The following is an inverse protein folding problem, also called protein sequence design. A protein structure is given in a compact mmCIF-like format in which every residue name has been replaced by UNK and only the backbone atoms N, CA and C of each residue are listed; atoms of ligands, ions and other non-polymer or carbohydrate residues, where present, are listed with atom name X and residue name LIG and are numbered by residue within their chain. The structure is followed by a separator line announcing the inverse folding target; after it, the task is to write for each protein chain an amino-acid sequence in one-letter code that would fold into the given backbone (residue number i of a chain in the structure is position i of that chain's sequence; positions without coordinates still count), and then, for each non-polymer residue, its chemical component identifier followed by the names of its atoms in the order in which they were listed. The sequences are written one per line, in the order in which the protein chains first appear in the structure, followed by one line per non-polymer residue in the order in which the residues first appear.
data_IF_864758490626
#
_entry.id   IF_864758490626
#
_cell.length_a   1.000
_cell.length_b   1.000
_cell.length_c   1.000
_cell.angle_alpha   90.00
_cell.angle_beta   90.00
_cell.angle_gamma   90.00
#
_symmetry.space_group_name_H-M   'P 1'
#
loop_
_entity.id
_entity.type
_entity.pdbx_description
1 polymer ?
#
# COMPACT_ATOMS: atom_id res chain seq x y z
N UNK A 1 5.03 14.24 -0.63
CA UNK A 1 3.63 15.29 -1.16
C UNK A 1 4.34 16.21 -1.54
N UNK A 2 4.82 17.52 -0.95
CA UNK A 2 4.65 18.95 -1.60
C UNK A 2 5.84 19.02 -2.38
N UNK A 3 6.76 18.21 -2.61
CA UNK A 3 7.78 18.43 -3.37
C UNK A 3 7.51 17.41 -4.87
N UNK A 4 6.71 16.39 -4.17
CA UNK A 4 6.34 15.78 -5.45
C UNK A 4 5.28 16.37 -6.60
N UNK A 5 4.47 17.37 -5.84
CA UNK A 5 3.48 17.77 -6.46
C UNK A 5 4.39 19.08 -7.34
N UNK A 6 5.49 19.88 -7.14
CA UNK A 6 6.04 20.80 -7.24
C UNK A 6 7.04 20.31 -8.23
N UNK A 7 7.31 19.26 -8.19
CA UNK A 7 7.81 18.58 -9.50
C UNK A 7 7.25 17.87 -10.68
N UNK A 8 5.76 18.12 -10.01
CA UNK A 8 4.72 17.36 -11.56
C UNK A 8 5.35 16.61 -11.43
N UNK A 9 5.47 15.40 -11.02
CA UNK A 9 5.68 13.86 -11.23
C UNK A 9 3.99 13.60 -11.29
N UNK A 10 4.54 12.59 -12.64
CA UNK A 10 3.29 12.01 -12.89
C UNK A 10 2.41 11.24 -11.93
N UNK A 11 1.00 11.34 -11.82
CA UNK A 11 0.28 10.63 -11.13
C UNK A 11 0.12 9.02 -10.35
N UNK A 12 0.97 8.43 -11.45
CA UNK A 12 0.58 6.52 -11.34
C UNK A 12 2.46 6.82 -10.75
N UNK A 13 3.83 7.30 -11.30
CA UNK A 13 4.59 7.38 -10.43
C UNK A 13 4.50 7.63 -8.67
N UNK A 14 3.66 8.57 -8.60
CA UNK A 14 3.58 9.30 -6.84
C UNK A 14 2.37 8.19 -6.57
N UNK A 15 1.57 7.63 -7.23
CA UNK A 15 0.86 6.48 -6.36
C UNK A 15 2.03 5.00 -6.06
N UNK A 16 2.92 4.72 -7.23
CA UNK A 16 3.69 3.46 -7.04
C UNK A 16 4.55 3.92 -5.79
N UNK A 17 5.01 5.19 -6.08
CA UNK A 17 6.10 5.70 -4.27
C UNK A 17 5.22 5.36 -3.23
N UNK A 18 3.98 5.46 -3.24
CA UNK A 18 3.36 5.32 -2.10
C UNK A 18 3.42 3.98 -1.37
N UNK A 19 3.12 3.28 -2.74
CA UNK A 19 2.73 1.60 -2.20
C UNK A 19 4.38 1.17 -1.92
N UNK A 20 4.48 1.26 -3.35
CA UNK A 20 6.27 0.28 -3.64
C UNK A 20 7.08 1.03 -3.66
N UNK A 21 7.32 2.02 -3.55
CA UNK A 21 8.97 2.77 -3.60
C UNK A 21 10.18 2.29 -3.17
N UNK A 22 10.27 1.69 -2.48
CA UNK A 22 11.35 0.85 -2.01
C UNK A 22 11.14 -0.33 -3.08
N UNK A 23 11.03 -0.59 -3.08
CA UNK A 23 10.93 -1.64 -4.50
C UNK A 23 11.03 -1.11 -6.19
N UNK A 24 11.00 -0.43 -6.22
CA UNK A 24 10.76 0.56 -7.36
C UNK A 24 12.23 0.41 -8.31
N UNK A 25 12.15 0.26 -9.59
CA UNK A 25 13.96 -0.22 -10.27
C UNK A 25 13.94 1.28 -10.49
N UNK A 26 15.53 0.99 -10.44
CA UNK A 26 16.75 2.41 -11.28
C UNK A 26 16.18 2.72 -12.42
N UNK A 27 15.68 3.94 -12.21
CA UNK A 27 15.21 4.79 -13.89
C UNK A 27 16.48 4.24 -14.46
N UNK A 28 16.46 4.42 -15.94
CA UNK A 28 17.56 4.69 -16.76
C UNK A 28 18.08 6.07 -16.55
N UNK A 29 19.38 6.12 -16.87
CA UNK A 29 20.11 7.28 -16.77
C UNK A 29 19.54 8.55 -17.91
N UNK A 30 19.12 9.56 -17.91
CA UNK A 30 19.29 10.15 -19.43
C UNK A 30 20.46 10.98 -19.58
N UNK A 31 20.68 10.58 -20.92
CA UNK A 31 21.85 11.33 -22.04
C UNK A 31 22.07 13.17 -21.08
N UNK A 32 23.28 13.29 -21.07
CA UNK A 32 24.20 14.29 -20.34
C UNK A 32 24.34 14.45 -18.66
N UNK A 33 24.33 13.37 -17.98
CA UNK A 33 24.13 13.45 -16.77
C UNK A 33 25.95 12.76 -16.14
N UNK A 34 26.98 13.57 -15.61
CA UNK A 34 28.36 13.04 -15.32
C UNK A 34 27.44 12.19 -14.13
N UNK A 35 28.62 11.04 -14.21
CA UNK A 35 28.70 9.82 -13.09
C UNK A 35 28.30 10.59 -11.52
N UNK A 36 28.99 11.60 -11.49
CA UNK A 36 28.83 11.96 -9.83
C UNK A 36 27.19 12.55 -9.78
N UNK A 37 26.87 13.78 -10.65
CA UNK A 37 25.49 14.00 -10.89
C UNK A 37 24.16 12.57 -11.07
N UNK A 38 24.34 11.87 -11.70
CA UNK A 38 23.82 10.63 -11.92
C UNK A 38 23.50 10.03 -10.49
N UNK A 39 24.85 9.69 -9.77
CA UNK A 39 24.73 9.28 -8.58
C UNK A 39 24.11 9.79 -7.45
N UNK A 40 24.36 11.13 -7.36
CA UNK A 40 23.75 12.38 -6.39
C UNK A 40 21.78 12.61 -6.66
N UNK A 41 21.70 11.91 -7.97
CA UNK A 41 20.17 12.24 -8.48
C UNK A 41 19.70 10.71 -7.82
N UNK A 42 19.73 9.55 -8.00
CA UNK A 42 19.33 8.20 -7.80
C UNK A 42 19.51 8.43 -6.16
N UNK A 43 20.89 8.95 -5.05
CA UNK A 43 20.64 8.69 -3.87
C UNK A 43 19.00 9.43 -3.43
N UNK A 44 19.13 10.49 -3.99
CA UNK A 44 17.76 11.58 -3.72
C UNK A 44 16.69 10.82 -3.90
N UNK A 45 16.39 10.46 -5.23
CA UNK A 45 15.16 9.69 -5.68
C UNK A 45 15.27 8.03 -4.81
N UNK A 46 16.21 7.94 -4.83
CA UNK A 46 15.92 6.38 -3.58
C UNK A 46 15.35 6.83 -2.18
N UNK A 47 15.89 7.93 -1.49
CA UNK A 47 15.39 8.84 -0.54
C UNK A 47 13.83 8.71 -0.53
N UNK A 48 13.46 9.60 -1.29
CA UNK A 48 12.52 9.86 -1.55
C UNK A 48 11.18 8.87 -1.84
N UNK A 49 11.94 7.65 -2.64
CA UNK A 49 10.53 6.82 -2.86
C UNK A 49 10.46 5.86 -1.28
N UNK A 50 11.81 5.92 -0.21
CA UNK A 50 11.68 4.95 0.66
C UNK A 50 10.59 6.09 1.65
N UNK A 51 11.17 6.91 2.04
CA UNK A 51 9.61 8.10 2.44
C UNK A 51 8.93 7.97 1.99
N UNK A 52 8.08 7.91 0.64
CA UNK A 52 7.47 7.38 0.48
C UNK A 52 5.78 6.17 0.96
N UNK A 53 6.55 5.20 1.08
CA UNK A 53 6.31 4.15 1.73
C UNK A 53 5.80 4.38 3.06
N UNK A 54 5.74 5.49 3.45
CA UNK A 54 5.73 5.46 4.95
C UNK A 54 4.36 5.78 5.05
N UNK A 55 3.23 6.49 3.60
CA UNK A 55 2.14 6.15 3.73
C UNK A 55 1.38 5.14 4.48
N UNK A 56 2.08 3.80 4.02
CA UNK A 56 1.29 2.67 4.13
C UNK A 56 1.13 2.63 6.19
N UNK A 57 1.73 3.58 6.70
CA UNK A 57 2.34 3.23 8.06
C UNK A 57 2.02 4.70 8.94
N UNK A 58 0.76 5.24 8.10
CA UNK A 58 0.54 6.97 8.75
C UNK A 58 -0.89 6.34 9.71
N UNK A 59 -1.79 4.88 9.48
CA UNK A 59 -3.03 4.19 9.89
C UNK A 59 -2.90 4.19 11.12
N UNK A 60 -3.88 4.29 12.46
CA UNK A 60 -3.93 4.36 13.33
C UNK A 60 -3.57 2.74 14.07
N UNK A 61 -2.67 2.73 14.54
CA UNK A 61 -1.95 1.70 15.63
C UNK A 61 -2.69 1.57 17.01
N UNK A 62 -3.10 -0.17 17.21
CA UNK A 62 -3.49 -0.06 18.64
C UNK A 62 -2.46 -0.80 19.50
N UNK A 63 -1.18 0.67 19.79
CA UNK A 63 -0.09 0.29 20.84
C UNK A 63 -0.43 -0.11 21.62
N UNK A 64 -1.78 -0.08 22.49
CA UNK A 64 -2.25 -1.00 23.99
C UNK A 64 -2.72 -2.31 23.44
N UNK A 65 -2.96 -2.72 22.58
CA UNK A 65 -3.96 -4.03 21.63
C UNK A 65 -2.57 -5.40 22.37
N UNK A 66 -3.01 -6.32 23.26
CA UNK A 66 -2.28 -7.60 23.93
C UNK A 66 -2.11 -8.47 22.79
N UNK A 67 -2.88 -8.40 22.05
CA UNK A 67 -3.31 -9.49 21.04
C UNK A 67 -1.83 -8.97 19.70
N UNK A 68 -0.80 -9.71 19.53
CA UNK A 68 -0.31 -9.31 18.65
C UNK A 68 -0.80 -9.50 17.27
N UNK A 69 -1.39 -10.63 17.22
CA UNK A 69 -2.44 -10.94 15.71
C UNK A 69 -3.34 -10.07 15.22
N UNK A 70 -4.16 -9.89 16.25
CA UNK A 70 -5.01 -9.15 16.14
C UNK A 70 -4.41 -7.50 15.66
N UNK A 71 -3.86 -6.97 15.97
CA UNK A 71 -2.76 -5.80 16.21
C UNK A 71 -2.58 -6.06 14.82
N UNK A 72 -1.66 -6.40 14.12
CA UNK A 72 -1.10 -6.61 12.93
C UNK A 72 -2.54 -6.56 11.87
N UNK A 73 -3.25 -7.66 11.85
CA UNK A 73 -4.89 -7.78 11.60
C UNK A 73 -5.55 -6.78 11.21
N UNK A 74 -5.56 -5.38 12.10
CA UNK A 74 -5.89 -4.14 11.96
C UNK A 74 -5.14 -3.51 11.43
N UNK A 75 -4.26 -3.47 11.24
CA UNK A 75 -2.49 -2.51 10.66
C UNK A 75 -2.88 -2.81 9.29
N UNK A 76 -3.52 -3.77 9.21
CA UNK A 76 -3.46 -4.49 7.51
C UNK A 76 -5.09 -4.49 7.06
N UNK A 77 -6.21 -4.18 7.83
CA UNK A 77 -7.35 -4.01 7.89
C UNK A 77 -7.31 -2.24 7.11
N UNK A 78 -6.26 -1.66 7.52
CA UNK A 78 -6.43 -0.03 7.49
C UNK A 78 -5.51 0.12 6.36
N UNK A 79 -4.34 -0.44 6.32
CA UNK A 79 -3.96 -0.60 4.58
C UNK A 79 -4.98 -0.61 3.77
N UNK A 80 -5.22 -1.58 3.38
CA UNK A 80 -6.81 -2.17 2.41
C UNK A 80 -8.06 -0.84 2.52
N UNK A 81 -8.16 -0.82 3.24
CA UNK A 81 -9.40 0.19 3.37
C UNK A 81 -9.21 1.32 2.72
N UNK A 82 -7.25 2.15 3.05
CA UNK A 82 -7.01 3.53 2.99
C UNK A 82 -6.97 2.63 1.23
N UNK A 83 -6.03 2.26 0.74
CA UNK A 83 -5.80 1.54 -0.57
C UNK A 83 -7.34 1.80 -1.27
N UNK A 84 -7.53 0.59 -0.93
CA UNK A 84 -8.82 0.47 -1.48
C UNK A 84 -9.94 1.87 -1.89
N UNK A 85 -10.68 2.77 -0.91
CA UNK A 85 -11.32 3.93 -0.59
C UNK A 85 -10.52 5.13 -1.71
N UNK A 86 -9.48 5.08 -1.63
CA UNK A 86 -8.21 6.54 -1.66
C UNK A 86 -8.12 6.12 -3.19
N UNK A 87 -7.79 4.60 -3.69
CA UNK A 87 -7.08 5.20 -5.37
C UNK A 87 -8.47 3.54 -6.19
N UNK A 88 -9.35 3.20 -5.61
CA UNK A 88 -10.05 2.38 -5.95
C UNK A 88 -11.81 2.67 -6.00
N UNK A 89 -12.12 3.06 -4.92
CA UNK A 89 -13.57 3.26 -4.79
C UNK A 89 -13.99 2.54 -3.81
N UNK A 90 -13.13 1.86 -3.45
CA UNK A 90 -14.03 0.37 -2.82
C UNK A 90 -13.77 0.34 -1.18
N UNK A 91 -15.39 -0.16 -0.38
CA UNK A 91 -14.98 -0.43 0.52
C UNK A 91 -14.75 -1.92 1.01
N UNK A 92 -13.44 -2.32 0.78
CA UNK A 92 -12.71 -3.52 0.51
C UNK A 92 -12.87 -4.12 1.66
N UNK A 93 -13.05 -3.45 3.19
CA UNK A 93 -12.43 -3.68 4.37
C UNK A 93 -14.14 -4.53 5.32
N UNK A 94 -15.28 -4.48 4.41
CA UNK A 94 -15.96 -4.93 4.75
C UNK A 94 -16.01 -6.73 4.60
N UNK A 95 -15.24 -6.98 3.02
CA UNK A 95 -15.29 -8.21 3.18
C UNK A 95 -13.97 -9.08 4.10
N UNK A 96 -13.56 -8.42 5.16
CA UNK A 96 -12.59 -9.26 6.09
C UNK A 96 -13.86 -10.47 7.12
N UNK A 97 -14.68 -10.07 7.22
CA UNK A 97 -15.72 -11.06 7.77
C UNK A 97 -16.92 -11.41 7.03
N UNK A 98 -17.34 -11.69 6.08
CA UNK A 98 -18.27 -12.23 5.42
C UNK A 98 -18.11 -11.57 3.61
N UNK A 99 -18.52 -12.30 3.05
CA UNK A 99 -17.90 -11.47 1.19
C UNK A 99 -19.36 -10.24 1.13
N UNK A 100 -19.00 -9.39 0.61
CA UNK A 100 -18.85 -7.92 0.47
C UNK A 100 -20.48 -7.83 0.13
N UNK A 101 -21.43 -6.66 0.65
CA UNK A 101 -22.82 -6.61 0.51
C UNK A 101 -23.24 -6.40 -1.18
N UNK A 102 -22.38 -6.05 -1.28
CA UNK A 102 -22.93 -4.94 -2.41
C UNK A 102 -22.27 -5.82 -3.63
N UNK A 103 -20.79 -5.04 -3.76
CA UNK A 103 -19.56 -5.35 -4.20
C UNK A 103 -19.34 -6.88 -4.57
N UNK A 104 -19.07 -7.31 -5.98
CA UNK A 104 -18.36 -8.89 -6.02
C UNK A 104 -17.15 -8.90 -5.65
N UNK A 105 -16.94 -9.02 -4.10
CA UNK A 105 -16.17 -9.03 -3.79
C UNK A 105 -16.05 -10.12 -2.09
N UNK A 106 -15.42 -11.36 -2.47
CA UNK A 106 -15.06 -12.20 -1.33
C UNK A 106 -14.55 -11.62 -0.43
N UNK A 107 -14.52 -12.63 0.86
CA UNK A 107 -13.36 -12.51 2.16
C UNK A 107 -12.31 -13.45 1.21
N UNK A 108 -12.47 -14.32 0.53
CA UNK A 108 -11.10 -14.68 -0.08
C UNK A 108 -10.23 -13.62 -0.89
N UNK A 109 -10.79 -12.78 -1.74
CA UNK A 109 -10.43 -11.36 -2.40
C UNK A 109 -9.77 -10.81 -1.11
N UNK A 110 -10.25 -10.83 -0.37
CA UNK A 110 -9.87 -9.71 1.04
C UNK A 110 -8.65 -10.43 1.68
N UNK A 111 -8.68 -11.64 1.59
CA UNK A 111 -7.03 -12.33 2.52
C UNK A 111 -6.15 -12.81 1.29
N UNK A 112 -6.52 -12.69 0.04
CA UNK A 112 -5.69 -12.77 -1.05
C UNK A 112 -4.70 -11.50 -1.10
N UNK A 113 -5.73 -9.97 -0.78
CA UNK A 113 -4.95 -8.67 -0.70
C UNK A 113 -4.12 -8.39 0.58
N UNK A 114 -4.80 -8.94 1.67
CA UNK A 114 -4.43 -8.65 3.05
C UNK A 114 -2.80 -9.84 2.99
N UNK A 115 -2.71 -11.00 2.28
CA UNK A 115 -0.98 -11.61 2.37
C UNK A 115 -0.30 -10.66 1.93
N UNK A 116 -0.64 -9.26 0.70
CA UNK A 116 0.44 -8.36 0.37
C UNK A 116 0.65 -8.00 1.58
N UNK A 117 -0.26 -7.50 2.38
CA UNK A 117 0.26 -6.28 3.04
C UNK A 117 0.67 -7.19 4.23
N UNK A 118 0.56 -8.42 4.86
CA UNK A 118 1.26 -9.12 6.12
C UNK A 118 2.41 -9.49 5.71
N UNK A 119 3.20 -9.89 4.38
CA UNK A 119 4.26 -9.54 3.63
C UNK A 119 5.07 -8.40 3.45
N UNK A 120 4.54 -7.47 4.39
CA UNK A 120 5.11 -6.09 4.55
C UNK A 120 5.45 -5.98 5.97
N UNK A 121 6.29 -5.55 6.27
CA UNK A 121 6.58 -4.89 7.30
C UNK A 121 6.33 -3.17 7.53
N UNK A 122 5.86 -3.36 8.21
CA UNK A 122 5.22 -2.00 8.91
C UNK A 122 5.86 -1.51 10.24
N UNK A 123 5.84 -2.14 10.89
CA UNK A 123 6.19 -2.49 12.42
C UNK A 123 7.85 -2.95 12.69
N UNK A 124 8.74 -2.60 13.30
CA UNK A 124 10.13 -2.76 13.39
C UNK A 124 9.64 -4.08 14.47
N UNK A 125 9.00 -4.07 15.49
CA UNK A 125 8.71 -4.93 16.52
C UNK A 125 6.80 -4.92 16.55
N UNK A 126 6.58 -5.68 17.24
CA UNK A 126 5.07 -5.89 17.59
C UNK A 126 5.13 -6.52 19.23
N UNK A 127 4.22 -5.66 19.46
CA UNK A 127 3.85 -6.29 21.29
C UNK A 127 3.06 -7.26 21.42
N UNK A 128 4.24 -8.49 22.11
CA UNK A 128 3.68 -9.57 22.91
C UNK A 128 2.38 -9.51 23.58
N UNK A 129 1.89 -10.20 23.60
CA UNK A 129 0.43 -10.87 24.86
C UNK A 129 1.33 -10.44 26.26
N UNK A 130 2.51 -9.85 26.95
CA UNK A 130 3.14 -9.65 28.02
C UNK A 130 3.47 -8.39 28.30
N UNK A 131 2.98 -7.86 26.95
CA UNK A 131 4.02 -6.02 26.89
C UNK A 131 5.09 -6.02 26.79
N UNK A 132 6.27 -7.19 25.91
CA UNK A 132 7.38 -7.15 25.92
C UNK A 132 7.21 -6.63 24.56
N UNK A 133 8.43 -5.68 24.07
CA UNK A 133 8.28 -5.13 22.64
C UNK A 133 7.80 -3.98 22.81
N UNK A 134 8.73 -2.95 22.13
CA UNK A 134 7.94 -1.58 21.84
C UNK A 134 7.32 -1.25 20.40
N UNK A 135 6.29 -0.89 20.37
CA UNK A 135 5.37 -1.11 19.12
C UNK A 135 5.96 0.15 18.20
N UNK A 136 7.34 0.06 17.72
CA UNK A 136 7.61 1.17 16.98
C UNK A 136 7.40 1.00 15.21
N UNK A 137 7.21 2.09 14.63
CA UNK A 137 7.02 2.12 13.38
C UNK A 137 8.31 1.50 12.92
N UNK A 138 8.60 0.75 11.49
CA UNK A 138 9.75 0.60 10.45
C UNK A 138 10.33 2.29 10.38
N UNK A 139 11.40 2.19 10.81
CA UNK A 139 11.88 3.48 10.19
C UNK A 139 13.74 2.93 9.83
N UNK A 140 13.81 3.90 8.47
CA UNK A 140 15.14 4.03 8.00
C UNK A 140 15.90 5.10 7.81
N UNK A 141 17.07 5.30 8.15
CA UNK A 141 18.02 6.32 8.20
C UNK A 141 18.15 6.45 6.38
N UNK A 142 17.98 7.51 6.16
CA UNK A 142 18.10 7.91 4.70
C UNK A 142 19.17 9.38 4.80
N UNK A 143 19.52 9.69 3.70
CA UNK A 143 20.15 10.96 2.99
C UNK A 143 19.00 11.49 2.35
N UNK A 144 19.02 13.18 2.80
CA UNK A 144 17.97 14.04 1.74
C UNK A 144 18.78 14.77 1.24
N UNK A 145 20.14 15.08 1.36
CA UNK A 145 20.91 15.63 0.61
C UNK A 145 21.98 15.63 0.49
N UNK A 146 22.52 15.36 -0.84
CA UNK A 146 23.62 14.55 -1.10
C UNK A 146 25.16 15.79 -0.41
N UNK A 147 24.68 16.51 -0.69
CA UNK A 147 25.33 17.96 -0.32
C UNK A 147 25.62 18.65 1.03
N UNK A 148 24.51 18.08 2.09
CA UNK A 148 24.62 18.09 3.15
C UNK A 148 24.31 16.76 3.94
N UNK A 149 25.55 16.18 4.11
CA UNK A 149 24.53 14.43 4.26
C UNK A 149 24.61 14.28 5.86
N UNK A 150 23.38 14.90 6.22
CA UNK A 150 22.88 14.80 7.61
C UNK A 150 21.67 14.00 7.27
N UNK A 151 21.78 12.69 8.33
CA UNK A 151 21.10 11.09 7.94
C UNK A 151 20.06 11.72 8.77
N UNK A 152 18.71 11.53 8.43
CA UNK A 152 17.42 11.87 8.91
C UNK A 152 16.91 10.43 8.56
N UNK A 153 16.05 9.28 10.51
CA UNK A 153 15.24 8.85 10.51
C UNK A 153 13.83 9.04 9.76
N UNK A 154 13.15 8.16 8.73
CA UNK A 154 12.16 8.29 8.24
C UNK A 154 11.18 6.94 8.34
N UNK A 155 10.38 7.23 8.49
CA UNK A 155 8.67 5.71 8.57
C UNK A 155 8.74 5.41 7.63
N UNK A 156 8.94 4.03 7.05
CA UNK A 156 8.90 3.67 5.93
C UNK A 156 7.94 2.12 5.79
N UNK A 157 7.96 1.35 4.86
CA UNK A 157 7.73 -0.04 5.09
C UNK A 157 8.62 -1.03 4.16
N UNK A 158 8.92 -1.99 4.37
CA UNK A 158 10.01 -3.07 3.78
C UNK A 158 9.64 -4.42 3.47
N UNK A 159 10.28 -5.03 2.50
CA UNK A 159 9.63 -6.19 2.17
C UNK A 159 9.94 -7.51 3.85
N UNK A 160 8.38 -7.79 4.38
CA UNK A 160 8.50 -8.76 5.08
C UNK A 160 8.67 -10.44 5.02
N UNK A 161 8.37 -11.47 5.72
CA UNK A 161 8.40 -12.72 5.33
C UNK A 161 7.32 -12.78 4.90
N UNK A 162 7.84 -13.55 3.80
CA UNK A 162 6.49 -14.04 2.68
C UNK A 162 5.32 -14.73 3.00
N UNK A 163 4.18 -14.58 3.04
CA UNK A 163 3.13 -15.44 3.59
C UNK A 163 1.69 -15.02 2.64
N UNK A 164 1.35 -16.33 3.05
CA UNK A 164 -0.07 -16.45 2.34
C UNK A 164 -0.83 -16.31 3.82
N UNK A 165 -2.41 -15.69 3.77
CA UNK A 165 -3.27 -15.75 4.97
C UNK A 165 -4.44 -17.06 5.00
N UNK A 166 -4.91 -17.92 6.00
CA UNK A 166 -6.02 -18.37 5.89
C UNK A 166 -7.00 -17.11 6.37
N UNK A 167 -8.35 -17.90 5.87
CA UNK A 167 -8.98 -16.43 6.19
C UNK A 167 -10.07 -16.98 7.38
N UNK A 168 -9.85 -15.72 7.75
CA UNK A 168 -10.28 -15.15 9.28
C UNK A 168 -11.68 -15.43 9.71
N UNK A 169 -12.57 -16.39 10.08
CA UNK A 169 -14.14 -17.06 9.43
C UNK A 169 -14.75 -15.98 10.36
N UNK A 170 -15.39 -15.07 10.16
CA UNK A 170 -16.14 -13.47 10.61
C UNK A 170 -15.02 -12.73 10.93
N UNK A 171 -14.21 -13.02 10.59
CA UNK A 171 -12.96 -11.77 11.06
C UNK A 171 -12.10 -12.59 12.43
N UNK A 172 -12.41 -13.44 12.66
CA UNK A 172 -11.67 -14.16 14.38
C UNK A 172 -10.27 -15.03 13.38
N UNK A 173 -9.27 -14.36 13.96
CA UNK A 173 -7.75 -15.13 13.89
C UNK A 173 -8.08 -16.29 14.38
N UNK A 174 -8.69 -16.05 15.41
CA UNK A 174 -8.79 -17.98 16.00
C UNK A 174 -9.36 -18.92 15.91
N UNK A 175 -10.44 -18.77 14.50
CA UNK A 175 -10.86 -19.58 13.55
C UNK A 175 -10.71 -19.58 11.96
N UNK A 176 -9.59 -20.31 11.66
CA UNK A 176 -9.36 -20.66 10.20
C UNK A 176 -9.74 -21.22 9.39
N UNK A 177 -10.32 -20.35 8.39
CA UNK A 177 -10.80 -21.12 7.01
C UNK A 177 -9.54 -21.78 6.03
N UNK A 178 -9.72 -21.75 5.17
CA UNK A 178 -9.16 -22.29 3.68
C UNK A 178 -7.43 -21.30 3.51
N UNK A 179 -6.52 -21.61 3.30
CA UNK A 179 -5.58 -20.56 2.88
C UNK A 179 -5.87 -20.13 1.55
N UNK A 180 -5.51 -18.60 1.31
CA UNK A 180 -5.58 -18.03 0.46
C UNK A 180 -4.35 -17.36 -0.05
N UNK A 181 -4.06 -17.89 -1.36
CA UNK A 181 -2.74 -16.83 -1.96
C UNK A 181 -2.88 -15.66 -1.98
N UNK A 182 -1.53 -14.68 -2.32
CA UNK A 182 -1.71 -13.44 -2.26
C UNK A 182 -2.17 -13.32 -3.51
N UNK A 183 -2.59 -12.06 -4.11
CA UNK A 183 -3.46 -11.75 -5.43
C UNK A 183 -4.40 -9.98 -5.01
N UNK A 184 -5.21 -9.82 -5.85
CA UNK A 184 -5.88 -9.24 -6.33
C UNK A 184 -7.44 -9.67 -6.41
N UNK A 185 -8.23 -8.61 -5.97
CA UNK A 185 -10.04 -9.04 -6.38
C UNK A 185 -10.23 -9.47 -7.53
N UNK A 186 -10.45 -10.68 -7.19
CA UNK A 186 -10.83 -11.84 -8.94
C UNK A 186 -11.80 -10.64 -9.84
N UNK A 187 -12.76 -10.45 -8.98
CA UNK A 187 -13.49 -9.05 -10.37
C UNK A 187 -12.82 -8.68 -11.08
N UNK A 188 -12.03 -7.68 -10.30
CA UNK A 188 -11.17 -6.70 -10.92
C UNK A 188 -10.44 -6.96 -12.00
N UNK A 189 -10.02 -8.45 -11.88
CA UNK A 189 -8.22 -9.07 -12.25
C UNK A 189 -9.57 -9.77 -14.02
N UNK A 190 -10.54 -10.33 -13.94
CA UNK A 190 -11.08 -10.79 -15.22
C UNK A 190 -10.82 -9.81 -16.37
N UNK A 191 -10.65 -8.62 -16.21
CA UNK A 191 -10.63 -7.99 -17.40
C UNK A 191 -9.40 -7.48 -18.02
N UNK A 192 -8.63 -7.37 -17.23
CA UNK A 192 -7.35 -7.14 -16.63
C UNK A 192 -6.24 -7.69 -16.03
N UNK A 193 -6.05 -8.63 -16.57
CA UNK A 193 -4.80 -9.67 -16.26
C UNK A 193 -3.73 -9.12 -15.11
N UNK A 194 -3.21 -8.94 -13.99
CA UNK A 194 -2.53 -8.29 -12.65
C UNK A 194 -1.37 -9.95 -13.01
N UNK A 195 -0.07 -8.75 -12.55
CA UNK A 195 0.93 -9.62 -13.21
C UNK A 195 0.90 -10.99 -11.88
N UNK A 196 1.15 -11.69 -11.92
CA UNK A 196 1.75 -13.26 -11.05
C UNK A 196 2.43 -12.74 -10.03
N UNK A 197 2.32 -12.88 -8.62
CA UNK A 197 3.49 -12.40 -7.64
C UNK A 197 4.33 -13.73 -7.64
N UNK A 198 5.24 -13.82 -7.63
CA UNK A 198 6.28 -14.58 -6.98
C UNK A 198 6.25 -15.13 -5.68
N UNK A 199 7.21 -16.28 -5.53
CA UNK A 199 7.17 -16.76 -3.71
C UNK A 199 7.88 -15.79 -2.80
N UNK A 200 8.72 -15.38 -3.42
CA UNK A 200 9.56 -14.05 -2.87
C UNK A 200 9.53 -13.15 -2.80
N UNK A 201 8.74 -12.38 -3.08
CA UNK A 201 7.61 -11.23 -3.14
C UNK A 201 6.78 -11.13 -2.51
N UNK A 202 6.39 -9.57 -2.10
CA UNK A 202 5.34 -9.62 -1.27
C UNK A 202 4.19 -9.38 -2.22
N UNK A 203 4.12 -8.82 -2.97
CA UNK A 203 3.05 -8.53 -4.17
C UNK A 203 2.76 -7.03 -4.31
N UNK A 204 3.43 -6.40 -3.44
CA UNK A 204 3.20 -4.68 -3.39
C UNK A 204 3.37 -3.85 -4.82
N UNK A 205 4.91 -4.52 -5.33
CA UNK A 205 5.20 -4.05 -6.21
C UNK A 205 4.56 -4.33 -7.84
N UNK A 206 3.71 -5.12 -7.49
CA UNK A 206 2.66 -5.84 -8.48
C UNK A 206 1.59 -4.76 -8.24
N UNK A 207 0.87 -4.82 -7.00
CA UNK A 207 -0.39 -3.87 -6.98
C UNK A 207 -0.30 -2.78 -7.42
N UNK A 208 1.06 -1.93 -6.60
CA UNK A 208 1.23 -0.58 -7.21
C UNK A 208 1.09 -0.11 -9.04
N UNK A 209 1.82 -1.69 -9.50
CA UNK A 209 1.37 -1.59 -11.27
C UNK A 209 0.41 -1.74 -11.38
N UNK A 210 -0.37 -2.82 -10.67
CA UNK A 210 -1.68 -3.01 -11.17
C UNK A 210 -2.63 -1.80 -11.15
N UNK A 211 -3.00 -1.24 -9.43
CA UNK A 211 -3.87 -0.10 -9.78
C UNK A 211 -3.60 1.20 -10.80
N UNK A 212 -2.20 1.32 -11.29
CA UNK A 212 -1.27 2.79 -11.91
C UNK A 212 -1.60 2.24 -13.29
N UNK A 213 -1.85 0.78 -13.69
CA UNK A 213 -2.19 0.21 -15.07
C UNK A 213 -3.46 0.87 -15.66
N UNK A 214 -2.86 1.87 -17.65
CA UNK A 214 -4.06 2.17 -17.98
C UNK A 214 -5.17 1.71 -18.03
N UNK A 215 -5.49 -0.33 -18.08
CA UNK A 215 -6.32 -0.76 -18.00
C UNK A 215 -7.23 -0.65 -17.00
N UNK A 216 -6.87 -0.72 -15.83
CA UNK A 216 -7.24 -0.24 -14.68
C UNK A 216 -8.71 0.50 -14.35
N UNK A 217 -10.19 0.23 -14.39
CA UNK A 217 -10.95 1.35 -14.63
C UNK A 217 -11.22 2.22 -13.29
N UNK A 218 -10.44 1.47 -12.43
CA UNK A 218 -11.19 2.74 -11.33
C UNK A 218 -10.35 3.65 -10.79
N UNK A 219 -9.02 3.75 -10.89
CA UNK A 219 -7.98 4.51 -10.16
C UNK A 219 -8.10 6.14 -11.24
N UNK A 220 -7.99 5.72 -12.76
CA UNK A 220 -8.31 7.38 -13.20
C UNK A 220 -9.38 7.58 -12.84
N UNK A 221 -10.81 7.03 -12.44
CA UNK A 221 -12.15 7.43 -12.07
C UNK A 221 -12.27 8.01 -11.26
N UNK A 222 -11.40 7.28 -9.90
CA UNK A 222 -11.60 8.04 -8.74
C UNK A 222 -10.76 9.08 -8.49
N UNK A 223 -9.45 9.19 -8.60
CA UNK A 223 -8.98 10.65 -9.01
C UNK A 223 -9.85 11.36 -9.70
N UNK A 224 -10.24 11.79 -11.07
CA UNK A 224 -11.13 12.55 -11.55
C UNK A 224 -12.32 13.42 -10.43
N UNK A 225 -13.05 12.00 -10.12
CA UNK A 225 -14.30 11.88 -9.34
C UNK A 225 -13.92 13.25 -8.15
N UNK A 226 -12.76 12.96 -7.51
CA UNK A 226 -12.31 13.55 -6.22
C UNK A 226 -11.74 15.06 -6.64
N UNK A 227 -11.08 15.07 -8.10
CA UNK A 227 -10.91 16.15 -8.28
C UNK A 227 -12.13 16.95 -8.58
N UNK A 228 -13.00 16.73 -8.76
CA UNK A 228 -14.57 17.19 -9.37
C UNK A 228 -14.80 17.72 -7.67
N UNK A 229 -14.88 17.06 -7.15
CA UNK A 229 -15.49 17.34 -6.36
C UNK A 229 -14.55 18.22 -5.16
N UNK A 230 -13.65 18.33 -5.08
CA UNK A 230 -13.24 19.49 -4.52
C UNK A 230 -13.18 20.72 -5.19
N UNK A 231 -13.25 20.81 -6.48
CA UNK A 231 -13.82 22.18 -7.30
C UNK A 231 -14.56 22.44 -7.02
N UNK A 232 -15.78 21.68 -7.04
CA UNK A 232 -17.68 21.74 -7.52
C UNK A 232 -18.14 21.55 -6.21
N UNK A 233 -18.19 20.76 -5.13
CA UNK A 233 -18.67 20.68 -3.81
C UNK A 233 -19.09 19.21 -3.92
N UNK A 234 -19.69 18.70 -5.20
CA UNK A 234 -20.61 17.26 -5.26
C UNK A 234 -19.45 16.65 -6.71
N UNK A 235 -19.18 14.98 -6.10
CA UNK A 235 -18.67 14.66 -7.40
C UNK A 235 -19.46 14.05 -8.35
N UNK A 236 -19.06 13.78 -9.31
CA UNK A 236 -19.81 13.42 -10.12
C UNK A 236 -20.25 12.03 -10.03
N UNK A 237 -19.67 11.18 -9.42
CA UNK A 237 -20.25 10.04 -8.37
C UNK A 237 -20.28 10.85 -6.71
N UNK A 238 -21.74 10.81 -6.46
CA UNK A 238 -21.52 11.28 -4.96
C UNK A 238 -20.75 10.43 -3.95
N UNK A 239 -20.77 9.08 -4.04
CA UNK A 239 -20.05 8.42 -3.02
C UNK A 239 -18.79 7.75 -2.96
N UNK A 240 -17.78 9.24 -2.93
CA UNK A 240 -16.45 9.12 -3.91
C UNK A 240 -15.56 8.04 -3.12
N UNK A 241 -16.11 7.07 -2.24
CA UNK A 241 -14.99 6.14 -1.34
C UNK A 241 -15.96 4.81 -1.86
N UNK A 242 -16.67 4.78 -2.52
CA UNK A 242 -17.79 3.47 -3.11
C UNK A 242 -18.25 3.70 -4.17
N UNK A 243 -17.81 3.42 -5.08
CA UNK A 243 -18.20 3.24 -6.86
C UNK A 243 -18.98 2.16 -6.89
N UNK A 244 -19.07 1.09 -5.92
CA UNK A 244 -19.84 -0.07 -5.87
C UNK A 244 -21.30 0.03 -5.91
N UNK A 245 -21.57 1.23 -5.47
CA UNK A 245 -23.07 1.20 -5.06
C UNK A 245 -23.53 2.65 -6.02
#
# INVERSE_FOLDING_TARGET
VIDAFNSDIPFDEFIRSLIAGDLLPEPRRPPGFSDGDWQGHLASLTADRIRATGFLSLGPKGLREVDPVKMEMDIIDDQISTVGKALLGLTLECARCHDHKFDPITTADYYALAGIFKSTRTMSQIVDKRGKGNGFWMEREIVLDASAPAKVSVMCVEEGAMANLRVHRRGSHLDLGEEVRRGFPAVLTRRHAAAAIGPTESGRLQLARWITDAGNPLTSRVVVNRIWQWHFGVGLVETPDNFGE
#
